data_IF_426627514581
#
_entry.id   IF_426627514581
#
_cell.length_a   1.000
_cell.length_b   1.000
_cell.length_c   1.000
_cell.angle_alpha   90.00
_cell.angle_beta   90.00
_cell.angle_gamma   90.00
#
_symmetry.space_group_name_H-M   'P 1'
#
loop_
_entity.id
_entity.type
_entity.pdbx_description
1 polymer ?
#
# COMPACT_ATOMS: atom_id res chain seq x y z
N UNK A 1 -9.59 1.51 -14.20
CA UNK A 1 -8.87 2.08 -12.89
C UNK A 1 -8.33 0.43 -12.23
N UNK A 2 -7.55 1.06 -11.61
CA UNK A 2 -6.77 -0.12 -11.12
C UNK A 2 -6.60 0.11 -9.37
N UNK A 3 -6.87 -0.96 -8.62
CA UNK A 3 -6.78 -0.98 -7.26
C UNK A 3 -6.00 -1.88 -6.91
N UNK A 4 -5.09 -1.21 -5.77
CA UNK A 4 -4.08 -1.76 -5.67
C UNK A 4 -4.23 -1.89 -3.75
N UNK A 5 -3.83 -3.09 -3.14
CA UNK A 5 -4.21 -3.40 -2.11
C UNK A 5 -3.26 -2.76 -1.03
N UNK A 6 -3.66 -1.90 -0.04
CA UNK A 6 -2.48 -1.56 1.12
C UNK A 6 -2.87 -2.23 2.33
N UNK A 7 -1.63 -2.52 3.16
CA UNK A 7 -1.89 -3.32 4.04
C UNK A 7 -1.13 -2.40 5.02
N UNK A 8 -2.21 -2.07 6.09
CA UNK A 8 -2.18 -1.14 7.53
C UNK A 8 -1.58 -2.05 8.55
N UNK A 9 -0.72 -2.06 8.91
CA UNK A 9 -0.40 -2.88 10.18
C UNK A 9 0.42 -1.64 12.05
N UNK A 10 -0.26 -2.02 12.60
CA UNK A 10 -0.25 -1.39 14.39
C UNK A 10 1.91 -1.13 14.56
N UNK A 11 2.06 -0.50 14.81
CA UNK A 11 3.02 -0.76 15.45
C UNK A 11 3.44 0.08 16.60
N UNK A 12 4.59 -0.26 17.45
CA UNK A 12 4.44 0.16 18.86
C UNK A 12 4.66 1.81 18.93
N UNK A 13 5.32 2.82 17.81
CA UNK A 13 4.81 3.85 17.85
C UNK A 13 3.47 4.27 17.38
N UNK A 14 2.92 3.87 15.96
CA UNK A 14 2.13 4.41 15.30
C UNK A 14 1.47 3.18 14.37
N UNK A 15 1.60 3.39 12.75
CA UNK A 15 1.21 2.22 11.88
C UNK A 15 2.61 2.47 10.87
N UNK A 16 2.48 1.31 9.85
CA UNK A 16 2.83 1.09 8.87
C UNK A 16 2.42 0.48 7.73
N UNK A 17 2.97 0.84 6.29
CA UNK A 17 1.63 0.19 5.36
C UNK A 17 2.71 0.01 4.40
N UNK A 18 2.67 -1.22 3.70
CA UNK A 18 3.07 -1.29 2.28
C UNK A 18 2.01 -1.81 1.30
N UNK A 19 1.88 -1.78 0.33
CA UNK A 19 1.64 -2.55 -1.27
C UNK A 19 2.24 -3.90 -1.58
N UNK A 20 1.19 -4.96 -1.44
CA UNK A 20 2.21 -6.50 -1.70
C UNK A 20 2.58 -6.53 -3.59
N UNK A 21 1.61 -5.59 -3.97
CA UNK A 21 1.99 -6.22 -5.16
C UNK A 21 3.03 -4.94 -5.87
N UNK A 22 3.33 -3.82 -4.82
CA UNK A 22 4.33 -2.93 -5.56
C UNK A 22 5.19 -2.56 -4.42
N UNK A 23 6.48 -3.71 -4.71
CA UNK A 23 7.48 -3.76 -3.75
C UNK A 23 8.44 -1.80 -3.49
N UNK A 24 8.66 -1.89 -2.51
CA UNK A 24 9.12 -0.28 -2.46
C UNK A 24 8.61 0.70 -1.95
N UNK A 25 6.67 0.44 -1.93
CA UNK A 25 6.14 1.51 -1.68
C UNK A 25 5.67 1.04 -0.27
N UNK A 26 5.74 1.82 0.76
CA UNK A 26 5.96 1.96 1.93
C UNK A 26 5.99 3.15 2.92
N UNK A 27 4.65 3.15 3.87
CA UNK A 27 4.65 4.60 5.04
C UNK A 27 4.62 4.47 5.95
N UNK A 28 5.18 4.89 7.01
CA UNK A 28 5.32 4.97 8.52
C UNK A 28 4.82 6.39 9.29
N UNK A 29 3.91 6.11 9.89
CA UNK A 29 3.32 7.35 10.98
C UNK A 29 2.55 7.41 12.14
N UNK A 30 2.27 7.89 12.71
CA UNK A 30 1.54 8.02 14.23
C UNK A 30 0.04 7.89 13.86
N UNK A 31 -0.63 8.56 12.52
CA UNK A 31 -1.96 8.51 12.46
C UNK A 31 -2.28 6.99 11.31
N UNK A 32 -3.37 6.72 11.49
CA UNK A 32 -3.83 5.63 10.71
C UNK A 32 -4.56 6.26 9.05
N UNK A 33 -5.04 7.45 9.54
CA UNK A 33 -5.74 8.09 8.02
C UNK A 33 -4.33 8.34 7.53
N UNK A 34 -3.58 9.52 8.49
CA UNK A 34 -2.47 10.05 7.21
C UNK A 34 -1.08 9.00 6.87
N UNK A 35 -1.17 7.72 7.48
CA UNK A 35 0.02 6.64 6.76
C UNK A 35 -1.37 6.41 5.77
N UNK A 36 -2.65 6.28 5.71
CA UNK A 36 -3.41 5.48 4.54
C UNK A 36 -2.77 6.87 3.14
N UNK A 37 -3.17 8.02 3.49
CA UNK A 37 -2.96 8.98 2.59
C UNK A 37 -1.14 9.56 1.88
N UNK A 38 -0.67 8.98 2.69
CA UNK A 38 1.03 8.47 2.17
C UNK A 38 0.93 7.47 1.37
N UNK A 39 0.49 6.28 1.71
CA UNK A 39 0.45 5.42 0.60
C UNK A 39 -0.52 5.66 -0.96
N UNK A 40 -1.36 6.33 -0.60
CA UNK A 40 -1.70 6.65 -2.00
C UNK A 40 -0.92 7.70 -2.87
N UNK A 41 -0.42 8.41 -2.10
CA UNK A 41 0.75 9.49 -2.77
C UNK A 41 2.18 9.27 -3.21
N UNK A 42 2.40 7.45 -2.23
CA UNK A 42 3.60 6.91 -2.94
C UNK A 42 3.46 5.87 -3.92
N UNK A 43 2.21 5.89 -3.92
CA UNK A 43 1.53 4.41 -5.31
C UNK A 43 1.68 5.37 -6.19
N UNK A 44 0.96 6.85 -6.15
CA UNK A 44 1.00 7.64 -7.22
C UNK A 44 2.48 7.78 -7.98
N UNK A 45 3.00 8.26 -7.17
CA UNK A 45 4.26 9.05 -7.77
C UNK A 45 5.01 7.61 -7.89
N UNK A 46 4.89 6.20 -7.69
CA UNK A 46 5.89 5.20 -7.97
C UNK A 46 4.98 4.78 -9.12
N UNK A 47 4.03 4.73 -9.41
CA UNK A 47 3.46 4.56 -10.64
C UNK A 47 4.00 5.29 -12.07
N UNK A 48 3.76 6.63 -11.58
CA UNK A 48 4.39 7.56 -12.75
C UNK A 48 5.89 7.71 -12.90
N UNK A 49 6.64 7.59 -12.29
CA UNK A 49 7.60 7.13 -12.26
C UNK A 49 7.87 5.81 -12.92
N UNK A 50 7.54 4.77 -13.09
CA UNK A 50 7.38 3.46 -13.76
C UNK A 50 7.17 3.98 -14.96
N UNK A 51 5.99 4.83 -15.36
CA UNK A 51 5.62 5.09 -17.03
C UNK A 51 6.51 6.02 -17.88
N UNK A 52 7.09 6.77 -16.68
CA UNK A 52 8.31 7.69 -17.28
C UNK A 52 9.31 6.91 -17.40
N UNK A 53 10.13 5.90 -17.06
CA UNK A 53 11.19 5.26 -17.31
C UNK A 53 10.23 3.74 -18.36
N UNK A 54 9.03 4.47 -18.68
CA UNK A 54 9.06 2.94 -19.92
C UNK A 54 8.95 1.67 -19.30
N UNK A 55 9.12 1.50 -17.85
CA UNK A 55 8.84 0.28 -17.20
C UNK A 55 7.67 -0.40 -16.95
N UNK A 56 7.19 -1.78 -16.89
CA UNK A 56 6.40 -2.61 -16.99
C UNK A 56 5.16 -1.97 -16.08
N UNK A 57 3.60 -1.39 -15.37
CA UNK A 57 3.03 -1.23 -14.91
C UNK A 57 2.59 -2.30 -14.09
N UNK A 58 3.00 -2.93 -13.08
CA UNK A 58 2.85 -4.84 -11.92
C UNK A 58 1.02 -4.24 -11.94
N UNK A 59 0.37 -5.55 -12.42
CA UNK A 59 -1.04 -5.48 -12.07
C UNK A 59 -0.94 -5.69 -10.84
N UNK A 60 -2.63 -5.10 -10.28
CA UNK A 60 -3.13 -5.47 -8.90
C UNK A 60 -3.08 -7.18 -8.80
N UNK A 61 -2.76 -7.92 -7.82
CA UNK A 61 -2.83 -9.27 -8.20
C UNK A 61 -3.58 -9.93 -6.97
N UNK A 62 -2.99 -8.98 -5.36
CA UNK A 62 -3.79 -9.44 -4.59
C UNK A 62 -4.99 -8.97 -3.70
N UNK A 63 -5.66 -10.20 -3.23
CA UNK A 63 -6.56 -9.96 -2.35
C UNK A 63 -6.68 -10.01 -0.75
N UNK A 64 -7.51 -8.75 -0.34
CA UNK A 64 -7.80 -9.17 1.29
C UNK A 64 -9.18 -9.83 1.61
N UNK A 65 -8.98 -10.90 2.26
CA UNK A 65 -10.07 -11.76 3.19
C UNK A 65 -10.01 -11.98 4.24
N UNK A 66 -11.13 -11.95 5.21
CA UNK A 66 -10.75 -11.91 6.43
C UNK A 66 -11.59 -13.62 6.85
N UNK A 67 -11.02 -13.86 8.07
CA UNK A 67 -11.57 -15.23 8.62
C UNK A 67 -12.32 -14.98 10.39
N UNK A 68 -13.44 -15.04 9.68
CA UNK A 68 -14.28 -15.04 11.16
C UNK A 68 -13.86 -16.36 12.20
N UNK A 69 -13.68 -16.29 13.66
CA UNK A 69 -13.04 -16.98 14.89
C UNK A 69 -14.01 -16.72 15.62
N UNK A 70 -14.25 -17.74 16.20
CA UNK A 70 -15.43 -18.12 17.78
C UNK A 70 -14.38 -17.75 18.56
N UNK A 71 -14.29 -16.55 19.27
CA UNK A 71 -13.35 -16.47 20.45
C UNK A 71 -14.24 -15.97 21.52
#
# INVERSE_FOLDING_TARGET
MSRYLIIIEETATGYSAYSPDLPGCIAAGKARDSVEREMHDAIEFHLDGLRRAGEPIPAPRSHASYCEVGA
#
